data_IF_649870057765
#
_entry.id   IF_649870057765
#
_cell.length_a   1.000
_cell.length_b   1.000
_cell.length_c   1.000
_cell.angle_alpha   90.00
_cell.angle_beta   90.00
_cell.angle_gamma   90.00
#
_symmetry.space_group_name_H-M   'P 1'
#
loop_
_entity.id
_entity.type
_entity.pdbx_description
1 polymer ?
#
# COMPACT_ATOMS: atom_id res chain seq x y z
N UNK A 1 -3.58 -41.65 -11.23
CA UNK A 1 -2.87 -39.92 -10.78
C UNK A 1 -2.39 -39.64 -12.13
N UNK A 2 -3.13 -38.25 -12.87
CA UNK A 2 -2.68 -37.23 -13.68
C UNK A 2 -1.57 -36.96 -13.11
N UNK A 3 -0.47 -37.43 -13.81
CA UNK A 3 1.11 -36.42 -13.23
C UNK A 3 0.48 -35.46 -14.28
N UNK A 4 1.45 -34.56 -13.63
CA UNK A 4 1.91 -33.04 -14.66
C UNK A 4 2.98 -33.10 -15.03
N UNK A 5 2.22 -32.69 -16.40
CA UNK A 5 3.35 -32.82 -17.42
C UNK A 5 4.42 -31.37 -16.79
N UNK A 6 5.88 -31.54 -17.36
CA UNK A 6 6.73 -30.57 -16.94
C UNK A 6 6.99 -29.65 -18.52
N UNK A 7 7.29 -28.74 -18.90
CA UNK A 7 7.26 -27.95 -19.73
C UNK A 7 8.56 -26.75 -19.72
N UNK A 8 9.39 -26.25 -20.10
CA UNK A 8 9.95 -24.85 -20.32
C UNK A 8 9.01 -23.79 -20.46
N UNK A 9 9.25 -22.78 -19.70
CA UNK A 9 8.46 -21.63 -19.84
C UNK A 9 8.65 -21.38 -21.77
N UNK A 10 9.71 -21.11 -21.90
CA UNK A 10 9.60 -20.75 -23.24
C UNK A 10 9.12 -21.92 -24.69
N UNK A 11 8.74 -22.91 -23.72
CA UNK A 11 7.87 -23.75 -24.59
C UNK A 11 6.32 -23.07 -24.96
N UNK A 12 5.60 -22.92 -23.63
CA UNK A 12 4.79 -22.13 -23.81
C UNK A 12 4.65 -20.63 -24.10
N UNK A 13 5.45 -19.53 -23.66
CA UNK A 13 5.08 -18.35 -23.86
C UNK A 13 6.13 -17.71 -24.79
N UNK A 14 5.83 -16.70 -25.18
CA UNK A 14 7.04 -15.45 -25.95
C UNK A 14 7.57 -14.53 -25.18
N UNK A 15 8.74 -14.43 -24.79
CA UNK A 15 9.62 -13.52 -23.56
C UNK A 15 9.96 -12.20 -24.78
N UNK A 16 9.08 -11.00 -23.97
CA UNK A 16 9.66 -9.86 -24.88
C UNK A 16 9.83 -8.71 -24.02
N UNK A 17 10.96 -8.33 -24.11
CA UNK A 17 11.81 -7.34 -23.30
C UNK A 17 11.26 -5.75 -23.61
N UNK A 18 11.55 -4.85 -22.53
CA UNK A 18 10.79 -3.56 -22.72
C UNK A 18 11.90 -2.83 -23.44
N UNK A 19 12.28 -1.60 -23.16
CA UNK A 19 13.08 -0.18 -23.75
C UNK A 19 13.16 0.26 -23.10
N UNK A 20 14.89 0.92 -22.71
CA UNK A 20 15.20 2.35 -22.13
C UNK A 20 15.08 3.17 -22.79
N UNK A 21 14.64 4.06 -21.78
CA UNK A 21 14.58 5.60 -22.47
C UNK A 21 15.71 6.04 -23.23
N UNK A 22 15.50 6.82 -24.26
CA UNK A 22 17.02 7.70 -25.07
C UNK A 22 17.41 8.33 -24.26
N UNK A 23 18.44 8.34 -24.45
CA UNK A 23 19.33 9.38 -23.63
C UNK A 23 19.78 10.77 -23.85
N UNK A 24 19.18 11.53 -22.21
CA UNK A 24 18.64 12.67 -22.60
C UNK A 24 16.90 12.58 -22.06
N UNK A 25 16.46 11.71 -22.32
CA UNK A 25 14.83 12.09 -22.12
C UNK A 25 14.76 11.78 -20.56
N UNK A 26 13.40 12.86 -20.16
CA UNK A 26 13.02 12.18 -18.79
C UNK A 26 11.53 11.73 -18.90
N UNK A 27 11.01 11.05 -17.76
CA UNK A 27 9.56 11.19 -17.63
C UNK A 27 8.81 12.06 -17.34
N UNK A 28 7.71 12.35 -17.37
CA UNK A 28 7.05 13.58 -17.17
C UNK A 28 6.03 13.37 -16.55
N UNK A 29 5.90 14.12 -15.56
CA UNK A 29 4.61 13.87 -14.21
C UNK A 29 3.04 14.43 -14.92
N UNK A 30 3.33 15.47 -15.92
CA UNK A 30 1.83 15.79 -16.71
C UNK A 30 1.29 14.76 -17.17
N UNK A 31 0.05 14.14 -16.98
CA UNK A 31 -0.73 13.30 -17.72
C UNK A 31 -0.81 13.49 -19.23
N UNK A 32 -0.16 12.20 -19.75
CA UNK A 32 -0.92 12.31 -21.11
C UNK A 32 -1.48 11.01 -21.72
N UNK A 33 -1.56 10.55 -22.81
CA UNK A 33 -1.83 9.43 -23.59
C UNK A 33 -0.33 8.04 -23.56
N UNK A 34 0.27 8.37 -23.02
CA UNK A 34 1.69 7.65 -23.05
C UNK A 34 2.46 7.56 -21.81
N UNK A 35 1.68 6.27 -21.24
CA UNK A 35 1.94 5.77 -19.96
C UNK A 35 3.42 5.45 -19.84
N UNK A 36 4.26 5.17 -19.09
CA UNK A 36 5.29 4.46 -18.96
C UNK A 36 5.75 3.39 -17.62
N UNK A 37 5.35 2.52 -18.32
CA UNK A 37 5.11 1.07 -17.10
C UNK A 37 6.95 1.04 -16.16
N UNK A 38 7.19 1.20 -14.90
CA UNK A 38 8.25 0.92 -14.29
C UNK A 38 8.39 -0.61 -13.07
N UNK A 39 9.30 -0.35 -12.71
CA UNK A 39 9.09 -1.45 -11.71
C UNK A 39 8.70 -1.01 -10.24
N UNK A 40 8.65 -0.01 -10.12
CA UNK A 40 8.02 0.70 -8.73
C UNK A 40 6.30 0.52 -8.68
N UNK A 41 5.68 0.53 -10.26
CA UNK A 41 4.47 0.01 -10.37
C UNK A 41 4.05 -1.22 -10.14
N UNK A 42 4.92 -2.16 -10.23
CA UNK A 42 4.40 -3.46 -10.51
C UNK A 42 4.47 -3.57 -8.86
N UNK A 43 3.86 -5.17 -8.52
CA UNK A 43 3.89 -5.22 -6.70
C UNK A 43 3.03 -5.42 -6.24
N UNK A 44 1.95 -3.90 -6.34
CA UNK A 44 1.08 -3.04 -5.89
C UNK A 44 -0.60 -4.34 -5.68
N UNK A 45 -1.05 -4.30 -7.00
CA UNK A 45 -2.09 -5.11 -7.37
C UNK A 45 -1.91 -5.91 -8.30
N UNK A 46 -2.56 -7.89 -8.49
CA UNK A 46 -2.42 -8.41 -9.53
C UNK A 46 -2.72 -7.89 -10.68
N UNK A 47 -3.85 -6.88 -11.29
CA UNK A 47 -3.52 -6.37 -12.21
C UNK A 47 -3.58 -4.53 -12.01
N UNK A 48 -2.32 -4.18 -12.87
CA UNK A 48 -1.70 -3.30 -13.01
C UNK A 48 -2.90 -2.16 -14.15
N UNK A 49 -3.40 -0.94 -13.24
CA UNK A 49 -4.23 -0.17 -13.88
C UNK A 49 -3.38 1.22 -13.68
N UNK A 50 -3.48 2.64 -14.60
CA UNK A 50 -2.89 3.70 -14.51
C UNK A 50 -4.13 4.44 -13.43
N UNK A 51 -2.85 4.79 -12.75
CA UNK A 51 -3.20 5.69 -11.35
C UNK A 51 -2.21 7.07 -11.21
N UNK A 52 -2.37 8.20 -10.17
CA UNK A 52 -1.99 8.94 -10.52
C UNK A 52 -0.56 8.78 -9.74
N UNK A 53 0.10 8.09 -10.21
CA UNK A 53 1.78 7.99 -9.56
C UNK A 53 2.56 7.17 -11.06
N UNK A 54 1.65 7.24 -12.33
CA UNK A 54 2.27 6.83 -13.33
C UNK A 54 3.13 8.47 -13.75
N UNK A 55 4.15 8.12 -14.49
CA UNK A 55 4.68 9.09 -15.85
C UNK A 55 4.50 8.58 -16.70
N UNK A 56 4.67 9.61 -17.67
CA UNK A 56 4.60 9.33 -19.04
C UNK A 56 6.15 9.99 -19.85
N UNK A 57 5.87 9.36 -21.27
CA UNK A 57 6.77 9.89 -22.47
C UNK A 57 6.01 11.16 -23.16
N UNK A 58 6.76 11.39 -24.08
CA UNK A 58 6.24 12.52 -25.24
C UNK A 58 6.08 11.98 -26.23
N UNK A 59 5.03 12.57 -27.38
CA UNK A 59 5.21 11.93 -28.74
C UNK A 59 6.14 11.58 -29.60
N UNK A 60 7.13 12.20 -29.68
CA UNK A 60 8.74 11.79 -30.02
C UNK A 60 9.00 10.46 -29.40
N UNK A 61 9.28 10.69 -27.99
CA UNK A 61 9.60 9.29 -27.36
C UNK A 61 8.90 8.40 -27.64
N UNK A 62 7.64 8.27 -27.52
CA UNK A 62 6.83 7.09 -27.77
C UNK A 62 6.63 6.33 -28.96
N UNK A 63 7.23 7.27 -30.02
CA UNK A 63 7.33 6.90 -31.69
C UNK A 63 8.72 6.23 -31.66
N UNK A 64 9.59 6.76 -31.33
CA UNK A 64 11.02 5.89 -31.14
C UNK A 64 11.14 4.25 -30.43
N UNK A 65 10.11 4.01 -29.42
CA UNK A 65 9.81 3.54 -28.92
C UNK A 65 8.52 2.50 -28.74
N UNK A 66 7.87 2.65 -29.68
CA UNK A 66 6.40 2.33 -29.83
C UNK A 66 6.08 0.83 -30.31
N UNK A 67 7.67 -0.03 -30.34
CA UNK A 67 7.48 -1.55 -30.63
C UNK A 67 7.98 -2.30 -29.26
N UNK A 68 7.71 -1.38 -27.88
CA UNK A 68 8.17 -1.81 -26.90
C UNK A 68 6.34 -1.45 -26.07
N UNK A 69 5.52 -1.64 -26.55
CA UNK A 69 4.02 -1.23 -25.71
C UNK A 69 3.80 -2.55 -25.13
N UNK A 70 2.70 -2.65 -24.18
CA UNK A 70 2.34 -3.43 -24.04
C UNK A 70 0.73 -3.65 -23.75
N UNK A 71 0.08 -4.59 -24.27
CA UNK A 71 -1.42 -5.35 -24.37
C UNK A 71 -2.17 -5.15 -23.03
N UNK A 72 -3.36 -5.01 -22.71
CA UNK A 72 -4.34 -5.75 -21.63
C UNK A 72 -4.45 -7.22 -21.37
N UNK A 73 -4.33 -7.94 -20.68
CA UNK A 73 -3.85 -8.97 -20.34
C UNK A 73 -2.27 -9.72 -20.26
N UNK A 74 -1.22 -8.71 -21.23
CA UNK A 74 0.31 -9.50 -21.13
C UNK A 74 0.10 -9.33 -19.47
N UNK A 75 1.27 -10.38 -19.51
CA UNK A 75 1.96 -10.61 -18.02
C UNK A 75 3.43 -10.24 -18.02
N UNK A 76 3.41 -9.09 -16.96
CA UNK A 76 4.96 -8.49 -16.68
C UNK A 76 5.91 -9.43 -15.63
N UNK A 77 6.41 -9.25 -15.77
CA UNK A 77 8.23 -10.37 -15.03
C UNK A 77 8.73 -9.27 -14.79
N UNK A 78 9.12 -8.29 -13.62
CA UNK A 78 10.65 -7.63 -13.14
C UNK A 78 11.74 -8.57 -13.48
N UNK A 79 12.67 -8.11 -14.20
CA UNK A 79 14.11 -8.79 -14.14
C UNK A 79 15.73 -7.64 -14.00
N UNK A 80 15.25 -6.38 -13.33
CA UNK A 80 16.27 -5.77 -12.76
C UNK A 80 15.72 -4.89 -11.78
N UNK A 81 16.58 -4.89 -10.83
CA UNK A 81 16.21 -4.28 -9.82
C UNK A 81 15.40 -5.41 -8.45
N UNK A 82 14.31 -5.09 -8.05
CA UNK A 82 13.37 -6.10 -7.29
C UNK A 82 12.96 -7.05 -8.59
N UNK A 83 13.90 -8.01 -8.44
CA UNK A 83 13.28 -9.27 -9.60
C UNK A 83 12.27 -10.29 -8.92
N UNK A 84 11.40 -10.92 -10.12
CA UNK A 84 10.51 -11.52 -9.50
C UNK A 84 9.02 -10.99 -9.19
N UNK A 85 8.85 -9.50 -9.62
CA UNK A 85 7.58 -8.71 -9.17
C UNK A 85 6.64 -9.14 -10.95
N UNK A 86 5.45 -9.66 -10.25
CA UNK A 86 4.42 -10.12 -11.36
C UNK A 86 3.34 -9.21 -11.46
N UNK A 87 2.95 -9.00 -13.01
CA UNK A 87 1.57 -8.46 -12.96
C UNK A 87 1.15 -8.88 -14.14
N UNK A 88 -0.39 -8.51 -14.13
CA UNK A 88 -1.01 -8.20 -15.11
C UNK A 88 -1.84 -7.33 -16.01
N UNK A 89 -1.15 -6.63 -17.44
CA UNK A 89 -1.40 -5.42 -17.56
C UNK A 89 -2.94 -5.07 -17.97
N UNK A 90 -3.96 -4.19 -17.13
CA UNK A 90 -5.25 -3.82 -17.26
C UNK A 90 -5.82 -2.93 -18.43
N UNK A 91 -6.79 -2.80 -18.49
CA UNK A 91 -7.44 -2.15 -19.78
C UNK A 91 -6.74 -0.31 -19.72
N UNK A 92 -6.78 0.29 -18.67
CA UNK A 92 -6.07 1.51 -18.58
C UNK A 92 -4.26 1.99 -18.88
N UNK A 93 -3.96 0.72 -19.11
CA UNK A 93 -2.47 0.56 -19.46
C UNK A 93 -2.75 -0.28 -21.13
N UNK A 94 -3.33 -0.53 -21.91
CA UNK A 94 -3.45 -0.89 -22.92
C UNK A 94 -2.58 -0.14 -23.56
N UNK A 95 -1.23 -0.32 -24.70
CA UNK A 95 -0.45 0.25 -25.31
C UNK A 95 0.40 1.57 -24.97
N UNK A 96 1.10 1.04 -23.06
CA UNK A 96 1.47 1.66 -22.42
C UNK A 96 2.98 1.36 -22.80
N UNK A 97 4.24 2.02 -23.01
CA UNK A 97 5.36 1.44 -23.05
C UNK A 97 5.74 0.67 -21.39
N UNK A 98 6.46 0.29 -21.73
CA UNK A 98 7.73 -0.77 -20.54
C UNK A 98 9.13 -0.88 -20.44
N UNK A 99 9.68 -0.30 -19.14
CA UNK A 99 10.84 -0.06 -18.90
C UNK A 99 11.45 -1.49 -19.35
N UNK A 100 12.77 -1.46 -19.47
CA UNK A 100 14.32 -2.67 -20.26
C UNK A 100 14.09 -3.54 -19.10
N UNK A 101 13.71 -3.03 -17.71
CA UNK A 101 13.57 -3.62 -16.47
C UNK A 101 12.79 -4.69 -16.78
N UNK A 102 12.06 -4.73 -16.65
CA UNK A 102 10.30 -6.18 -17.18
C UNK A 102 10.80 -6.27 -18.69
N UNK A 103 10.02 -7.69 -18.48
CA UNK A 103 9.79 -8.42 -19.72
C UNK A 103 8.38 -8.55 -19.56
N UNK A 104 7.56 -9.03 -20.84
CA UNK A 104 6.09 -9.19 -21.10
C UNK A 104 6.06 -10.76 -21.79
N UNK A 105 5.06 -11.63 -21.19
CA UNK A 105 5.39 -12.51 -21.71
C UNK A 105 3.46 -12.96 -22.41
N UNK A 106 3.66 -13.28 -23.88
CA UNK A 106 2.76 -13.06 -24.43
C UNK A 106 2.45 -14.24 -25.36
N UNK A 107 1.71 -14.79 -26.28
CA UNK A 107 0.87 -15.69 -26.70
C UNK A 107 1.41 -17.36 -26.03
N UNK A 108 0.56 -16.96 -25.14
CA UNK A 108 0.34 -18.56 -24.20
C UNK A 108 -0.48 -19.10 -24.81
N UNK A 109 0.31 -20.40 -25.09
CA UNK A 109 -0.04 -21.88 -25.75
C UNK A 109 -0.01 -23.09 -24.64
N UNK A 110 -1.41 -23.45 -24.29
CA UNK A 110 -1.50 -24.69 -23.27
C UNK A 110 -1.76 -24.59 -22.11
N UNK A 111 -1.40 -22.86 -21.70
CA UNK A 111 -1.06 -22.26 -20.59
C UNK A 111 -1.96 -21.35 -19.96
N UNK A 112 -2.82 -21.36 -18.56
CA UNK A 112 -4.24 -20.30 -18.51
C UNK A 112 -3.11 -19.40 -18.22
N UNK A 113 -3.60 -17.91 -18.54
CA UNK A 113 -3.10 -16.80 -18.25
C UNK A 113 -2.47 -16.52 -16.70
N UNK A 114 -3.72 -16.90 -16.18
CA UNK A 114 -3.87 -16.11 -14.48
C UNK A 114 -3.45 -17.71 -14.05
N UNK A 115 -3.22 -18.68 -14.63
CA UNK A 115 -2.61 -19.77 -13.54
C UNK A 115 -0.65 -19.92 -13.63
N UNK A 116 -0.68 -19.18 -15.00
CA UNK A 116 0.93 -18.74 -15.12
C UNK A 116 1.39 -17.28 -13.86
N UNK A 117 0.21 -16.93 -13.93
CA UNK A 117 0.30 -15.00 -12.88
C UNK A 117 1.12 -15.85 -11.55
N UNK A 118 -0.35 -16.81 -11.11
CA UNK A 118 0.35 -17.71 -9.38
C UNK A 118 1.18 -18.85 -9.44
N UNK A 119 1.87 -18.95 -10.87
CA UNK A 119 2.86 -20.30 -10.75
C UNK A 119 3.88 -19.34 -10.61
N UNK A 120 4.18 -18.12 -11.30
CA UNK A 120 5.79 -17.09 -11.37
C UNK A 120 5.36 -16.53 -9.73
N UNK A 121 4.13 -16.38 -8.89
CA UNK A 121 4.19 -16.34 -7.37
C UNK A 121 4.85 -16.68 -6.24
N UNK A 122 4.31 -18.33 -7.02
CA UNK A 122 4.74 -19.15 -5.85
C UNK A 122 6.21 -19.56 -5.66
N UNK A 123 5.97 -19.86 -4.41
CA UNK A 123 7.56 -20.14 -3.66
C UNK A 123 8.15 -21.18 -4.72
N UNK A 124 7.84 -21.97 -5.75
CA UNK A 124 8.48 -22.79 -6.86
C UNK A 124 8.63 -21.69 -7.83
N UNK A 125 7.88 -20.95 -8.26
CA UNK A 125 8.69 -19.93 -9.16
C UNK A 125 9.26 -19.06 -9.19
N UNK A 126 8.71 -18.75 -7.66
CA UNK A 126 10.24 -17.70 -7.46
C UNK A 126 11.45 -17.91 -6.76
N UNK A 127 11.48 -19.69 -6.38
CA UNK A 127 12.92 -20.48 -6.80
C UNK A 127 13.47 -20.23 -8.03
N UNK A 128 12.78 -20.73 -9.20
CA UNK A 128 13.10 -21.08 -10.18
C UNK A 128 13.46 -20.25 -10.78
N UNK A 129 12.99 -18.21 -10.79
CA UNK A 129 13.55 -16.84 -11.05
C UNK A 129 14.79 -16.61 -10.22
N UNK A 130 14.71 -16.92 -9.04
CA UNK A 130 16.07 -16.93 -7.98
C UNK A 130 17.27 -17.59 -8.74
N UNK A 131 17.02 -18.80 -9.19
CA UNK A 131 17.88 -19.92 -9.96
C UNK A 131 18.76 -19.69 -11.25
N UNK A 132 17.35 -18.76 -11.68
CA UNK A 132 18.12 -18.08 -12.84
C UNK A 132 18.49 -16.56 -13.32
N UNK A 133 18.73 -16.10 -12.16
CA UNK A 133 19.27 -14.86 -12.17
C UNK A 133 20.89 -14.94 -12.09
N UNK A 134 21.47 -14.55 -12.44
CA UNK A 134 22.82 -13.94 -12.88
C UNK A 134 23.29 -12.92 -12.23
N UNK A 135 24.47 -12.41 -11.71
CA UNK A 135 25.06 -11.16 -11.51
C UNK A 135 25.04 -10.93 -10.06
N UNK A 136 26.61 -11.02 -9.40
CA UNK A 136 26.88 -10.70 -7.82
C UNK A 136 26.51 -8.84 -7.61
N UNK A 137 27.02 -8.13 -8.25
CA UNK A 137 26.83 -6.76 -8.08
C UNK A 137 25.36 -6.03 -8.48
N UNK A 138 25.51 -6.63 -9.76
CA UNK A 138 24.12 -5.99 -10.33
C UNK A 138 22.87 -7.32 -11.28
N UNK A 139 22.30 -7.58 -10.09
CA UNK A 139 21.42 -8.66 -10.51
C UNK A 139 20.65 -8.83 -11.32
N UNK A 140 20.53 -9.89 -12.24
CA UNK A 140 19.51 -9.62 -13.74
C UNK A 140 19.14 -11.23 -13.77
N UNK A 141 18.06 -10.79 -14.75
CA UNK A 141 17.19 -12.35 -14.72
C UNK A 141 17.11 -12.45 -16.95
N UNK A 142 18.34 -13.25 -17.38
CA UNK A 142 18.09 -12.93 -18.93
C UNK A 142 16.95 -13.50 -19.44
N UNK A 143 16.25 -13.21 -20.50
CA UNK A 143 15.43 -13.70 -21.32
C UNK A 143 15.51 -15.17 -21.48
N UNK A 144 16.60 -15.89 -22.01
CA UNK A 144 17.21 -17.24 -22.08
C UNK A 144 16.80 -18.02 -20.45
N UNK A 145 17.23 -17.56 -19.70
CA UNK A 145 17.41 -18.10 -18.45
C UNK A 145 15.63 -17.96 -18.02
N UNK A 146 14.71 -17.23 -18.43
CA UNK A 146 12.89 -16.94 -18.12
C UNK A 146 12.70 -18.26 -19.05
N UNK A 147 13.30 -18.00 -20.23
CA UNK A 147 12.71 -19.32 -21.39
C UNK A 147 12.77 -20.82 -20.93
N UNK A 148 14.10 -20.88 -19.99
CA UNK A 148 14.55 -21.88 -19.17
C UNK A 148 13.29 -22.52 -18.08
N UNK A 149 12.85 -21.68 -17.63
CA UNK A 149 12.22 -21.81 -15.85
C UNK A 149 11.29 -22.94 -16.48
N UNK A 150 11.40 -23.84 -15.17
CA UNK A 150 10.33 -25.40 -15.59
C UNK A 150 9.07 -24.81 -15.03
N UNK A 151 8.01 -25.63 -15.71
CA UNK A 151 6.24 -25.45 -14.86
C UNK A 151 5.85 -26.74 -15.31
N UNK A 152 5.72 -27.43 -14.10
CA UNK A 152 4.75 -28.03 -14.37
C UNK A 152 3.58 -28.07 -14.76
N UNK A 153 2.47 -28.54 -15.76
CA UNK A 153 1.11 -27.93 -15.35
C UNK A 153 0.18 -29.29 -15.57
N UNK A 154 -0.81 -28.98 -15.21
CA UNK A 154 -2.31 -29.94 -15.29
C UNK A 154 -2.98 -29.79 -16.17
N UNK A 155 -3.84 -30.21 -16.57
CA UNK A 155 -5.13 -29.93 -18.00
C UNK A 155 -5.90 -28.60 -17.49
N UNK A 156 -5.38 -28.27 -19.01
CA UNK A 156 -6.22 -26.75 -19.11
C UNK A 156 -7.27 -26.10 -17.61
N UNK A 157 -8.70 -27.10 -17.95
CA UNK A 157 -9.29 -27.53 -17.37
C UNK A 157 -8.82 -26.76 -15.75
N UNK A 158 -8.14 -27.57 -15.14
CA UNK A 158 -7.72 -27.64 -13.73
C UNK A 158 -6.85 -26.69 -13.32
N UNK A 159 -5.50 -25.81 -14.71
CA UNK A 159 -5.56 -24.90 -14.49
C UNK A 159 -6.17 -23.88 -14.21
N UNK A 160 -7.47 -23.96 -14.62
CA UNK A 160 -8.50 -23.09 -15.10
C UNK A 160 -9.59 -23.00 -13.59
N UNK A 161 -9.47 -24.04 -12.83
CA UNK A 161 -10.04 -23.87 -11.22
C UNK A 161 -8.91 -23.34 -10.45
N UNK A 162 -7.65 -24.09 -10.39
CA UNK A 162 -7.04 -23.25 -9.50
C UNK A 162 -6.60 -21.91 -9.47
N UNK A 163 -6.38 -21.53 -10.96
CA UNK A 163 -6.64 -19.63 -11.14
C UNK A 163 -7.95 -19.07 -10.66
N UNK A 164 -8.84 -19.62 -10.76
CA UNK A 164 -10.52 -19.37 -10.48
C UNK A 164 -10.53 -19.34 -8.94
N UNK A 165 -9.84 -19.90 -8.05
CA UNK A 165 -10.12 -20.10 -6.80
C UNK A 165 -8.89 -18.62 -6.18
N UNK A 166 -7.61 -18.83 -6.62
CA UNK A 166 -6.90 -18.19 -6.24
C UNK A 166 -7.22 -16.56 -6.42
N UNK A 167 -7.46 -16.13 -8.17
CA UNK A 167 -8.40 -15.50 -8.42
C UNK A 167 -9.42 -14.52 -7.78
N UNK A 168 -10.42 -15.32 -7.38
CA UNK A 168 -11.32 -14.72 -6.39
C UNK A 168 -11.17 -14.18 -4.91
N UNK A 169 -10.02 -14.69 -4.53
CA UNK A 169 -9.65 -14.27 -3.41
C UNK A 169 -9.32 -12.96 -3.49
N UNK A 170 -8.06 -12.69 -4.55
CA UNK A 170 -7.25 -11.77 -4.76
C UNK A 170 -8.86 -10.27 -5.55
N UNK A 171 -9.57 -10.98 -6.01
CA UNK A 171 -10.51 -10.05 -6.89
C UNK A 171 -11.15 -9.70 -5.43
N UNK A 172 -11.54 -10.40 -4.20
CA UNK A 172 -12.63 -9.96 -2.71
C UNK A 172 -11.48 -9.20 -2.84
N UNK A 173 -10.37 -9.28 -2.16
CA UNK A 173 -9.03 -8.29 -1.47
C UNK A 173 -8.94 -7.18 -2.18
N UNK A 174 -8.71 -6.86 -3.63
CA UNK A 174 -8.84 -5.70 -4.33
C UNK A 174 -10.48 -4.81 -4.36
N UNK A 175 -11.30 -5.55 -4.36
CA UNK A 175 -13.05 -4.99 -4.14
C UNK A 175 -12.80 -4.41 -2.73
N UNK A 176 -12.09 -4.91 -1.81
CA UNK A 176 -12.49 -4.44 -0.68
C UNK A 176 -11.32 -3.19 -0.27
N UNK A 177 -10.21 -3.22 -1.11
CA UNK A 177 -9.58 -2.26 -0.82
C UNK A 177 -10.16 -0.65 -1.91
N UNK A 178 -10.73 -1.31 -2.60
CA UNK A 178 -11.71 0.32 -3.27
C UNK A 178 -13.13 0.55 -2.23
N UNK A 179 -13.87 -0.24 -1.82
CA UNK A 179 -14.38 0.10 -1.06
C UNK A 179 -13.73 0.90 0.08
N UNK A 180 -12.77 0.34 0.68
CA UNK A 180 -12.11 1.51 1.94
C UNK A 180 -11.76 2.47 1.86
N UNK A 181 -10.89 2.84 0.37
CA UNK A 181 -11.07 4.03 -0.25
C UNK A 181 -12.17 5.13 -0.46
N UNK A 182 -12.96 3.84 -1.31
CA UNK A 182 -14.60 5.29 -1.08
C UNK A 182 -15.30 5.58 0.30
N UNK A 183 -14.88 4.30 1.39
CA UNK A 183 -15.53 4.72 2.66
C UNK A 183 -14.63 6.16 3.30
N UNK A 184 -13.08 6.39 2.86
CA UNK A 184 -12.30 6.99 3.53
C UNK A 184 -12.65 8.52 2.70
N UNK A 185 -13.24 8.38 1.44
CA UNK A 185 -13.73 10.09 0.37
C UNK A 185 -15.02 10.00 1.22
N UNK A 186 -16.10 9.42 1.58
CA UNK A 186 -17.21 9.63 2.13
C UNK A 186 -17.15 10.23 3.61
N UNK A 187 -16.37 9.28 4.36
CA UNK A 187 -15.87 10.49 5.42
C UNK A 187 -15.72 11.59 5.28
N UNK A 188 -14.83 11.59 4.52
CA UNK A 188 -13.87 13.31 4.43
C UNK A 188 -15.44 14.37 3.63
N UNK A 189 -16.41 13.66 2.41
CA UNK A 189 -17.09 14.43 2.23
C UNK A 189 -18.26 15.07 3.21
N UNK A 190 -18.36 14.07 4.37
CA UNK A 190 -19.30 13.82 5.65
C UNK A 190 -18.61 15.04 6.63
N UNK A 191 -16.86 15.34 6.90
CA UNK A 191 -16.68 16.43 7.23
C UNK A 191 -16.61 17.68 6.51
N UNK A 192 -16.56 17.78 5.32
CA UNK A 192 -16.71 19.11 4.61
C UNK A 192 -18.01 19.42 4.88
N UNK A 193 -18.90 18.44 4.85
CA UNK A 193 -20.22 18.86 4.82
C UNK A 193 -20.45 19.59 5.87
N UNK A 194 -20.05 19.22 7.07
CA UNK A 194 -20.42 19.49 8.59
C UNK A 194 -19.82 20.62 9.08
N UNK A 195 -18.50 20.74 8.63
CA UNK A 195 -17.89 21.59 9.15
C UNK A 195 -17.34 22.77 8.43
N UNK A 196 -17.17 22.59 7.08
CA UNK A 196 -17.09 23.53 5.97
C UNK A 196 -18.29 24.40 5.14
N UNK A 197 -18.73 23.64 4.99
CA UNK A 197 -19.90 24.01 3.96
C UNK A 197 -21.35 24.26 5.26
N UNK A 198 -21.90 23.86 6.01
CA UNK A 198 -22.97 23.87 7.02
C UNK A 198 -22.20 24.13 8.46
N UNK A 199 -21.06 24.47 8.74
CA UNK A 199 -20.84 25.03 9.94
C UNK A 199 -21.87 26.31 10.57
N UNK A 200 -22.19 25.65 11.89
CA UNK A 200 -22.83 26.30 12.39
C UNK A 200 -21.98 27.88 12.84
N UNK A 201 -22.71 29.18 12.88
CA UNK A 201 -21.68 30.02 13.83
C UNK A 201 -21.76 30.14 15.52
N UNK A 202 -22.95 29.28 15.75
CA UNK A 202 -22.95 28.99 17.33
C UNK A 202 -21.88 28.32 17.86
N UNK A 203 -21.26 27.16 16.63
CA UNK A 203 -20.55 26.33 17.73
C UNK A 203 -19.04 27.41 18.31
N UNK A 204 -18.47 26.61 19.65
CA UNK A 204 -17.69 27.46 20.62
C UNK A 204 -16.06 26.89 19.82
N UNK A 205 -15.74 27.69 19.57
CA UNK A 205 -13.94 27.57 19.30
C UNK A 205 -13.01 27.25 20.52
N UNK A 206 -12.73 25.86 20.59
CA UNK A 206 -11.62 25.90 21.53
C UNK A 206 -10.32 25.03 20.57
N UNK A 207 -9.40 25.40 21.58
CA UNK A 207 -8.02 24.85 21.80
C UNK A 207 -8.19 23.36 21.84
N UNK A 208 -7.28 22.50 20.94
CA UNK A 208 -7.46 21.25 20.79
C UNK A 208 -6.56 20.41 22.28
N UNK A 209 -5.84 21.58 22.91
CA UNK A 209 -5.54 21.46 24.37
C UNK A 209 -6.90 21.37 25.19
N UNK A 210 -7.42 21.77 24.93
CA UNK A 210 -9.02 21.93 25.90
C UNK A 210 -9.80 20.70 25.78
N UNK A 211 -9.48 19.54 24.69
CA UNK A 211 -10.87 18.60 24.35
C UNK A 211 -9.74 17.19 24.04
N UNK A 212 -8.28 17.56 24.04
CA UNK A 212 -7.44 16.64 23.72
C UNK A 212 -6.14 16.29 24.66
N UNK A 213 -5.71 15.29 24.96
CA UNK A 213 -4.56 14.85 25.24
C UNK A 213 -4.04 14.39 24.69
N UNK A 214 -2.47 14.62 24.71
CA UNK A 214 -1.39 14.24 23.84
C UNK A 214 0.34 13.27 24.28
N UNK A 215 0.11 12.10 24.02
CA UNK A 215 1.20 11.60 24.64
C UNK A 215 2.20 11.11 23.24
N UNK A 216 3.03 11.38 24.32
CA UNK A 216 4.27 11.11 23.12
C UNK A 216 5.32 9.92 22.96
N UNK A 217 5.61 9.47 21.76
CA UNK A 217 5.81 7.84 21.56
C UNK A 217 6.94 7.53 22.09
N UNK A 218 7.40 6.49 21.94
CA UNK A 218 9.06 5.63 22.14
C UNK A 218 10.15 6.07 21.86
N UNK A 219 11.07 6.16 22.82
CA UNK A 219 12.70 6.19 21.93
C UNK A 219 13.41 5.05 22.28
N UNK A 220 12.98 4.73 20.75
CA UNK A 220 13.73 3.28 20.63
C UNK A 220 15.04 3.56 19.98
N UNK A 221 16.07 2.28 20.07
CA UNK A 221 17.27 2.00 19.85
C UNK A 221 17.16 0.86 18.02
N UNK A 222 18.05 1.42 17.49
CA UNK A 222 17.97 0.63 15.95
C UNK A 222 18.54 -0.98 16.57
N UNK A 223 19.18 -1.48 17.32
CA UNK A 223 19.10 -2.61 18.16
C UNK A 223 18.21 -3.43 18.21
N UNK A 224 17.04 -2.68 18.66
CA UNK A 224 15.76 -3.00 19.13
C UNK A 224 14.91 -3.57 17.76
N UNK A 225 14.98 -3.50 16.76
CA UNK A 225 14.18 -3.80 16.11
C UNK A 225 14.77 -4.73 15.09
N UNK A 226 13.50 -5.63 15.15
CA UNK A 226 13.75 -7.07 14.72
C UNK A 226 13.20 -7.31 13.13
N UNK A 227 13.44 -8.80 12.70
CA UNK A 227 12.67 -9.19 11.67
C UNK A 227 11.43 -9.80 11.67
N UNK A 228 11.26 -10.61 12.76
CA UNK A 228 10.55 -11.13 13.70
C UNK A 228 9.72 -10.79 15.34
N UNK A 229 8.74 -10.34 15.50
CA UNK A 229 8.21 -9.87 16.73
C UNK A 229 6.69 -10.20 16.65
N UNK A 230 6.37 -10.25 18.04
CA UNK A 230 4.92 -10.18 17.83
C UNK A 230 3.91 -8.84 18.44
N UNK A 231 5.44 -7.78 18.51
CA UNK A 231 5.20 -6.81 18.50
C UNK A 231 5.75 -5.67 17.61
N UNK A 232 4.48 -5.25 16.97
CA UNK A 232 5.45 -3.72 15.90
C UNK A 232 5.33 -2.39 16.56
N UNK A 233 6.29 -2.02 15.79
CA UNK A 233 6.72 -0.28 15.77
C UNK A 233 5.86 0.58 14.69
N UNK A 234 5.36 1.76 14.79
CA UNK A 234 4.12 2.23 13.70
C UNK A 234 5.32 3.34 13.94
N UNK A 235 5.57 3.90 12.87
CA UNK A 235 6.89 4.93 13.12
C UNK A 235 6.14 6.03 11.36
N UNK A 236 6.77 6.89 10.83
CA UNK A 236 6.46 7.73 10.20
C UNK A 236 6.23 6.75 8.72
N UNK A 237 6.93 6.08 8.65
CA UNK A 237 7.12 4.69 7.51
C UNK A 237 5.22 4.79 7.34
N UNK A 238 4.98 4.45 7.86
CA UNK A 238 3.45 4.26 7.99
C UNK A 238 2.09 5.42 7.59
N UNK A 239 2.90 6.12 7.19
CA UNK A 239 2.18 7.71 6.89
C UNK A 239 2.55 7.29 4.99
N UNK A 240 0.85 7.84 4.70
CA UNK A 240 1.70 8.05 3.07
C UNK A 240 1.84 9.85 3.28
N UNK A 241 2.42 9.92 2.05
CA UNK A 241 2.46 11.46 1.59
C UNK A 241 1.37 12.27 1.49
N UNK A 242 0.25 11.72 1.23
CA UNK A 242 -0.95 12.67 0.57
C UNK A 242 -2.16 11.59 2.01
N UNK A 243 -2.01 11.30 2.59
CA UNK A 243 -2.87 10.95 3.62
C UNK A 243 -2.90 9.53 3.28
N UNK A 244 -3.64 8.55 4.54
CA UNK A 244 -3.45 7.24 4.57
C UNK A 244 -2.81 6.67 5.87
N UNK A 245 -2.83 5.19 5.86
CA UNK A 245 -1.92 4.50 6.41
C UNK A 245 -1.54 3.39 6.20
N UNK A 246 0.02 2.92 5.83
CA UNK A 246 0.38 1.70 5.72
C UNK A 246 1.20 0.71 6.99
N UNK A 247 0.31 -0.65 6.51
CA UNK A 247 0.72 -1.59 7.48
C UNK A 247 2.33 -2.02 7.03
N UNK A 248 2.40 -1.98 5.83
CA UNK A 248 3.73 -2.31 5.74
C UNK A 248 4.93 -1.06 6.60
N UNK A 249 4.68 -0.31 6.85
CA UNK A 249 5.45 0.66 7.80
C UNK A 249 5.61 0.21 8.80
N UNK A 250 4.99 -0.58 9.07
CA UNK A 250 5.25 -1.68 10.69
C UNK A 250 6.63 -2.47 11.09
N UNK A 251 7.87 -1.96 12.10
CA UNK A 251 8.40 -2.59 12.15
C UNK A 251 8.67 -3.87 13.57
N UNK A 252 9.18 -4.64 13.42
CA UNK A 252 9.25 -6.07 14.84
C UNK A 252 10.25 -5.18 15.53
N UNK A 253 9.65 -4.96 16.53
CA UNK A 253 10.31 -4.79 17.76
C UNK A 253 10.57 -5.38 19.26
N UNK A 254 11.33 -5.64 20.16
CA UNK A 254 11.51 -5.99 21.25
C UNK A 254 12.08 -4.53 21.82
N UNK A 255 11.36 -4.01 22.69
CA UNK A 255 11.70 -2.78 23.28
C UNK A 255 12.15 -3.53 25.08
N UNK A 256 12.67 -2.45 25.07
CA UNK A 256 13.12 -2.25 26.35
C UNK A 256 12.41 -1.96 27.40
N UNK A 257 12.76 -2.14 28.99
CA UNK A 257 12.36 -1.91 29.88
C UNK A 257 12.00 -0.23 30.40
N UNK A 258 12.09 0.79 29.22
CA UNK A 258 12.11 2.23 29.39
C UNK A 258 10.57 2.44 28.12
N UNK A 259 10.04 1.18 27.55
CA UNK A 259 8.65 1.25 27.29
C UNK A 259 7.83 1.83 27.99
N UNK A 260 6.79 2.78 28.17
CA UNK A 260 5.71 2.93 28.91
C UNK A 260 3.84 2.22 28.52
N UNK A 261 3.47 1.90 29.41
CA UNK A 261 2.00 1.45 29.07
C UNK A 261 1.46 2.86 27.77
N UNK A 262 1.41 3.71 28.28
CA UNK A 262 1.07 4.72 27.19
C UNK A 262 1.50 4.70 26.31
N UNK A 263 2.73 4.35 25.39
CA UNK A 263 3.19 4.30 24.05
C UNK A 263 3.01 2.83 23.61
N UNK A 264 2.19 2.50 24.02
CA UNK A 264 1.06 1.18 23.08
C UNK A 264 -0.05 2.03 22.76
N UNK A 265 -0.51 1.70 21.70
CA UNK A 265 -1.39 1.69 20.42
C UNK A 265 -2.29 0.94 20.24
N UNK A 266 -3.62 1.51 19.98
CA UNK A 266 -4.68 0.42 20.30
C UNK A 266 -5.64 0.70 19.14
N UNK A 267 -6.69 -0.28 18.54
CA UNK A 267 -7.39 -0.16 17.77
C UNK A 267 -8.20 1.38 17.54
N UNK A 268 -8.55 1.83 16.66
CA UNK A 268 -8.92 3.05 16.77
C UNK A 268 -8.34 4.68 17.26
N UNK A 269 -7.25 4.16 18.00
CA UNK A 269 -6.27 5.65 18.61
C UNK A 269 -5.57 6.05 17.31
N UNK A 270 -5.49 7.20 17.12
CA UNK A 270 -5.22 8.45 16.46
C UNK A 270 -3.73 8.76 16.90
N UNK A 271 -2.93 8.79 15.86
CA UNK A 271 -1.50 9.14 15.38
C UNK A 271 -1.63 10.31 14.31
N UNK A 272 -0.66 11.06 14.84
CA UNK A 272 0.03 12.62 14.10
C UNK A 272 1.19 12.18 13.98
N UNK A 273 1.73 12.29 12.60
CA UNK A 273 3.28 12.43 12.69
C UNK A 273 3.82 13.93 12.62
N UNK A 274 4.93 13.79 13.87
CA UNK A 274 5.32 14.67 13.94
C UNK A 274 6.91 15.25 13.35
N UNK A 275 7.28 13.99 13.00
CA UNK A 275 8.58 14.53 11.92
C UNK A 275 8.66 14.21 10.86
N UNK A 276 9.79 14.47 9.67
CA UNK A 276 9.58 14.40 8.63
C UNK A 276 11.04 14.07 8.14
N UNK A 277 11.80 13.64 7.25
CA UNK A 277 13.10 13.14 6.74
C UNK A 277 13.64 13.87 5.35
N UNK A 278 11.85 14.12 4.59
CA UNK A 278 12.22 15.08 3.75
C UNK A 278 12.09 16.55 3.58
N UNK A 279 12.33 17.78 2.91
CA UNK A 279 12.80 18.54 3.00
C UNK A 279 10.82 19.05 2.74
N UNK A 280 10.21 18.48 1.79
CA UNK A 280 8.90 19.17 1.79
C UNK A 280 7.86 19.44 2.91
N UNK A 281 8.39 18.25 3.96
CA UNK A 281 7.45 18.07 5.07
C UNK A 281 6.36 16.88 4.55
N UNK A 282 6.06 16.20 3.96
CA UNK A 282 5.25 15.54 3.36
C UNK A 282 4.44 14.94 4.03
N UNK A 283 4.76 14.35 5.28
CA UNK A 283 4.06 13.15 6.17
C UNK A 283 3.67 14.22 7.96
N UNK A 284 4.09 15.44 7.76
CA UNK A 284 4.13 15.95 8.84
C UNK A 284 2.82 16.63 9.42
N UNK A 285 2.06 16.19 10.27
CA UNK A 285 0.85 16.68 10.49
C UNK A 285 -0.19 15.87 9.91
N UNK A 286 0.10 14.82 9.00
CA UNK A 286 -1.29 13.51 8.60
C UNK A 286 -1.36 13.29 10.14
N UNK A 287 -2.51 13.23 9.94
CA UNK A 287 -3.47 12.40 11.40
C UNK A 287 -3.85 11.49 10.87
N UNK A 288 -3.74 10.03 11.12
CA UNK A 288 -4.03 9.07 10.92
C UNK A 288 -4.54 7.88 12.20
N UNK A 289 -5.68 7.34 11.67
CA UNK A 289 -6.78 6.51 13.10
C UNK A 289 -6.14 4.98 12.51
N UNK A 290 -5.78 4.09 13.95
CA UNK A 290 -5.06 3.08 13.56
C UNK A 290 -6.19 2.13 13.36
N UNK A 291 -6.88 1.44 12.22
CA UNK A 291 -7.45 0.49 11.75
C UNK A 291 -7.07 -1.16 11.63
N UNK A 292 -6.35 -1.46 11.96
CA UNK A 292 -5.44 -2.82 12.14
C UNK A 292 -4.05 -2.90 12.50
N UNK A 293 -3.93 -3.52 13.22
CA UNK A 293 -2.17 -3.96 13.79
C UNK A 293 -1.52 -4.81 12.52
N UNK A 294 -1.79 -5.32 11.07
CA UNK A 294 -1.49 -5.87 10.15
C UNK A 294 -0.75 -7.22 10.89
N UNK A 295 -1.62 -7.99 11.34
CA UNK A 295 -1.08 -9.46 11.82
C UNK A 295 -0.06 -9.01 12.90
N UNK A 296 0.44 -8.03 13.47
CA UNK A 296 0.89 -7.87 14.88
C UNK A 296 -0.12 -8.03 16.20
N UNK A 297 0.42 -9.12 17.57
CA UNK A 297 -0.63 -8.42 18.80
C UNK A 297 -0.72 -7.21 19.34
N UNK A 298 0.73 -6.50 19.28
CA UNK A 298 1.13 -5.55 19.92
C UNK A 298 1.34 -4.26 18.89
N UNK A 299 1.03 -3.18 19.44
CA UNK A 299 1.59 -2.02 18.86
C UNK A 299 1.92 -0.61 19.96
N UNK A 300 3.41 -0.43 19.29
CA UNK A 300 3.80 0.92 20.26
C UNK A 300 4.01 1.58 19.20
N UNK A 301 4.32 3.10 19.63
CA UNK A 301 4.68 4.09 17.94
C UNK A 301 6.04 4.75 18.97
N UNK A 302 6.90 5.21 17.93
CA UNK A 302 7.84 5.85 17.61
C UNK A 302 7.56 7.18 18.50
N UNK A 303 8.68 7.81 18.93
CA UNK A 303 9.29 9.33 19.27
C UNK A 303 8.56 10.43 18.11
N UNK A 304 8.61 9.78 16.48
CA UNK A 304 8.27 10.35 15.38
C UNK A 304 6.27 10.61 15.25
N UNK A 305 5.87 10.31 16.23
CA UNK A 305 4.45 10.44 16.55
C UNK A 305 3.78 10.64 17.86
N UNK A 306 2.64 11.33 17.85
CA UNK A 306 2.29 11.67 19.39
C UNK A 306 0.81 11.30 18.88
N UNK A 307 0.37 10.37 19.91
CA UNK A 307 -1.18 10.05 19.56
C UNK A 307 -2.00 10.90 20.69
N UNK A 308 -3.20 10.88 19.93
CA UNK A 308 -4.26 12.27 20.38
C UNK A 308 -5.19 11.42 21.28
N UNK A 309 -5.57 11.61 22.58
CA UNK A 309 -6.99 10.85 22.93
C UNK A 309 -7.91 11.92 23.56
N UNK A 310 -8.71 11.49 23.05
CA UNK A 310 -10.29 12.52 23.40
C UNK A 310 -10.42 12.74 25.30
N UNK A 311 -10.55 13.85 25.48
CA UNK A 311 -10.41 13.86 27.27
C UNK A 311 -12.14 14.28 27.48
N UNK A 312 -12.68 13.63 29.04
CA UNK A 312 -13.21 13.41 29.36
C UNK A 312 -14.98 14.52 28.77
N UNK A 313 -14.33 15.75 28.70
CA UNK A 313 -15.00 16.88 28.50
C UNK A 313 -15.78 16.69 27.17
N UNK A 314 -14.72 16.13 26.21
CA UNK A 314 -15.09 15.71 24.85
C UNK A 314 -15.06 14.48 24.23
N UNK A 315 -16.01 13.32 24.95
CA UNK A 315 -15.30 11.83 24.69
C UNK A 315 -15.88 11.30 23.24
N UNK A 316 -15.63 11.90 22.05
CA UNK A 316 -16.22 11.84 20.87
C UNK A 316 -14.84 11.35 19.92
N UNK A 317 -14.30 9.96 20.18
CA UNK A 317 -13.24 9.94 19.53
C UNK A 317 -12.83 9.85 18.17
N UNK A 318 -13.90 9.18 17.37
CA UNK A 318 -14.19 9.16 15.75
C UNK A 318 -14.33 10.72 15.09
N UNK A 319 -15.08 11.89 15.82
CA UNK A 319 -15.37 12.83 15.71
C UNK A 319 -13.91 13.60 15.82
N UNK A 320 -12.92 13.08 16.83
CA UNK A 320 -11.74 13.81 16.98
C UNK A 320 -10.60 12.77 15.81
N UNK A 321 -10.68 12.26 15.19
CA UNK A 321 -10.30 11.93 14.02
C UNK A 321 -10.34 12.36 13.09
N UNK A 322 -11.51 12.34 12.52
CA UNK A 322 -11.90 13.52 11.66
C UNK A 322 -11.62 15.08 11.09
N UNK A 323 -11.45 15.47 12.66
CA UNK A 323 -11.23 16.61 13.18
C UNK A 323 -9.53 17.10 12.82
N UNK A 324 -9.16 15.87 12.44
CA UNK A 324 -7.54 15.49 12.83
C UNK A 324 -7.48 15.59 11.06
N UNK A 325 -8.26 14.41 10.16
CA UNK A 325 -7.27 14.15 9.02
C UNK A 325 -8.25 14.87 8.28
N UNK A 326 -7.62 16.30 8.04
CA UNK A 326 -8.28 17.37 6.98
C UNK A 326 -7.23 18.23 7.08
N UNK A 327 -7.01 19.03 5.51
CA UNK A 327 -6.38 19.86 4.96
C UNK A 327 -5.98 21.16 6.43
N UNK A 328 -6.82 21.57 6.71
CA UNK A 328 -6.64 22.35 7.87
C UNK A 328 -5.81 22.55 8.67
N UNK A 329 -5.72 21.09 9.34
CA UNK A 329 -5.26 20.65 10.74
C UNK A 329 -3.86 20.53 10.19
N UNK A 330 -3.67 19.90 8.97
CA UNK A 330 -2.01 19.95 8.36
C UNK A 330 -1.16 21.03 7.94
N UNK A 331 -2.22 22.11 7.46
CA UNK A 331 -2.12 23.25 7.34
C UNK A 331 -1.19 24.03 8.17
N UNK A 332 -2.06 24.02 9.97
CA UNK A 332 -1.90 24.85 10.84
C UNK A 332 0.18 24.34 11.13
N UNK A 333 -0.17 22.96 11.28
CA UNK A 333 0.56 21.65 11.88
C UNK A 333 2.20 22.22 11.17
N UNK A 334 2.26 22.80 10.40
CA UNK A 334 3.09 22.78 8.48
C UNK A 334 3.65 24.27 9.07
N UNK A 335 2.88 25.19 9.75
CA UNK A 335 3.53 26.77 10.23
C UNK A 335 3.90 26.42 11.49
N UNK A 336 3.89 25.54 11.89
CA UNK A 336 4.72 25.01 13.60
C UNK A 336 6.06 24.34 13.01
N UNK A 337 6.90 24.04 11.96
CA UNK A 337 7.99 22.98 11.60
C UNK A 337 9.08 23.98 12.00
N UNK A 338 9.95 23.37 12.35
CA UNK A 338 11.34 23.75 12.18
C UNK A 338 12.45 22.57 11.71
N UNK A 339 13.84 23.03 11.77
CA UNK A 339 14.92 22.01 11.28
C UNK A 339 15.05 22.15 9.95
N UNK A 340 16.45 21.71 9.49
CA UNK A 340 17.21 21.77 7.90
C UNK A 340 17.36 20.43 7.55
N UNK A 341 17.92 19.35 8.19
CA UNK A 341 17.88 17.96 7.95
C UNK A 341 16.75 16.96 8.12
N UNK A 342 16.24 17.15 9.31
CA UNK A 342 15.16 16.27 10.08
C UNK A 342 13.94 17.71 10.57
N UNK A 343 13.15 17.44 9.56
CA UNK A 343 11.93 18.51 10.18
C UNK A 343 11.41 17.82 11.48
N UNK A 344 10.88 18.78 12.14
CA UNK A 344 10.23 18.60 13.52
C UNK A 344 8.95 19.69 13.68
N UNK A 345 7.91 19.02 14.10
CA UNK A 345 6.86 19.99 14.13
C UNK A 345 7.35 20.45 15.84
N UNK A 346 6.98 21.82 16.26
CA UNK A 346 6.85 22.16 17.64
C UNK A 346 5.76 21.44 18.32
N UNK A 347 6.10 21.46 19.65
CA UNK A 347 5.41 20.74 20.28
C UNK A 347 4.12 21.72 20.61
N UNK A 348 3.98 23.05 20.70
CA UNK A 348 2.90 24.10 20.58
C UNK A 348 1.94 23.44 19.43
N UNK A 349 1.83 23.11 18.42
CA UNK A 349 1.37 22.83 17.33
C UNK A 349 0.03 21.84 17.62
N UNK A 350 0.22 20.94 17.82
CA UNK A 350 -1.19 20.23 18.77
C UNK A 350 -1.93 21.07 19.27
N UNK A 351 -1.55 21.70 20.64
CA UNK A 351 -2.22 22.51 21.66
C UNK A 351 -3.30 23.57 21.22
N UNK A 352 -2.32 24.28 19.99
CA UNK A 352 -2.53 25.70 19.64
C UNK A 352 -3.84 25.43 18.79
N UNK A 353 -3.92 24.44 18.09
CA UNK A 353 -5.14 24.04 17.10
C UNK A 353 -6.23 24.43 17.48
N UNK A 354 -6.63 25.45 16.87
CA UNK A 354 -8.40 25.45 17.24
C UNK A 354 -9.23 25.06 16.31
N UNK A 355 -10.12 24.58 16.76
CA UNK A 355 -11.36 23.47 16.72
C UNK A 355 -12.76 23.90 16.65
N UNK A 356 -13.34 24.13 16.03
CA UNK A 356 -14.78 24.52 15.76
C UNK A 356 -15.55 22.96 16.75
N UNK A 357 -16.45 23.12 18.39
CA UNK A 357 -17.08 22.22 18.79
C UNK A 357 -18.35 22.37 18.78
N UNK A 358 -19.08 21.38 17.89
CA UNK A 358 -20.60 21.35 18.09
C UNK A 358 -21.35 21.25 19.51
N UNK A 359 -22.54 21.98 19.58
CA UNK A 359 -22.75 20.87 21.09
C UNK A 359 -23.19 19.77 20.88
N UNK A 360 -23.31 19.15 22.36
CA UNK A 360 -23.08 18.15 22.62
C UNK A 360 -23.90 16.81 22.01
N UNK A 361 -24.99 17.09 21.84
CA UNK A 361 -26.31 16.28 21.00
C UNK A 361 -25.56 16.08 19.58
N UNK A 362 -25.35 16.86 19.21
CA UNK A 362 -24.53 17.01 17.61
C UNK A 362 -23.51 16.57 17.54
N UNK A 363 -22.24 16.51 18.33
CA UNK A 363 -21.34 16.05 18.44
C UNK A 363 -21.49 14.08 18.70
N UNK A 364 -22.04 14.01 19.62
CA UNK A 364 -22.77 12.46 19.42
C UNK A 364 -22.81 12.32 18.12
N UNK A 365 -23.86 12.72 17.51
CA UNK A 365 -24.47 12.19 16.20
C UNK A 365 -23.34 12.07 15.42
N UNK A 366 -22.47 12.64 15.34
CA UNK A 366 -21.32 12.97 14.30
C UNK A 366 -20.46 11.94 14.23
N UNK A 367 -19.74 11.47 15.84
CA UNK A 367 -19.23 10.46 16.36
C UNK A 367 -19.53 9.38 16.15
N UNK A 368 -21.04 8.90 16.66
CA UNK A 368 -21.46 7.79 15.77
C UNK A 368 -21.32 7.75 14.17
N UNK A 369 -21.57 8.54 13.48
CA UNK A 369 -21.80 8.42 12.05
C UNK A 369 -19.84 8.38 11.61
N UNK A 370 -19.07 8.43 12.23
CA UNK A 370 -18.09 8.34 11.94
C UNK A 370 -17.80 7.50 12.20
N UNK A 371 -17.79 6.96 13.30
CA UNK A 371 -17.48 5.42 13.95
C UNK A 371 -17.97 4.30 12.87
N UNK A 372 -19.06 4.43 12.45
CA UNK A 372 -19.81 3.39 11.41
C UNK A 372 -18.57 3.36 10.28
N UNK A 373 -18.05 4.38 9.79
CA UNK A 373 -17.12 4.36 8.75
C UNK A 373 -15.95 3.72 9.14
N UNK A 374 -15.09 4.08 10.39
CA UNK A 374 -14.00 3.63 10.75
C UNK A 374 -14.21 1.85 11.21
N UNK A 375 -15.27 1.91 12.04
CA UNK A 375 -15.06 0.21 12.06
C UNK A 375 -15.53 -0.67 10.73
N UNK A 376 -16.21 -0.05 10.05
CA UNK A 376 -16.41 -0.71 8.39
C UNK A 376 -15.38 -0.84 8.14
N UNK A 377 -14.33 0.30 8.08
CA UNK A 377 -12.81 0.30 7.18
C UNK A 377 -12.24 -1.11 7.81
N UNK A 378 -11.89 -0.55 9.40
CA UNK A 378 -11.25 -2.00 10.39
C UNK A 378 -11.95 -3.09 9.60
N UNK A 379 -13.26 -3.67 9.99
CA UNK A 379 -13.57 -4.73 9.81
C UNK A 379 -13.13 -5.51 8.15
N UNK A 380 -12.73 -4.52 7.22
CA UNK A 380 -12.49 -5.00 6.22
C UNK A 380 -11.21 -4.87 5.69
N UNK A 381 -10.25 -3.87 6.60
CA UNK A 381 -9.00 -4.64 6.64
C UNK A 381 -8.73 -5.96 7.59
N UNK A 382 -8.91 -6.34 8.18
CA UNK A 382 -9.29 -7.29 8.67
C UNK A 382 -9.44 -8.82 8.02
N UNK A 383 -10.87 -8.75 7.40
CA UNK A 383 -10.73 -9.55 6.34
C UNK A 383 -10.18 -9.59 5.00
N UNK A 384 -9.35 -8.82 4.33
CA UNK A 384 -8.31 -8.62 4.00
C UNK A 384 -7.00 -9.52 4.35
N UNK A 385 -6.80 -9.24 5.93
CA UNK A 385 -5.44 -9.97 6.01
C UNK A 385 -6.16 -11.47 6.22
N UNK A 386 -7.04 -12.04 6.35
CA UNK A 386 -7.54 -13.61 6.20
C UNK A 386 -7.36 -13.67 5.07
N UNK A 387 -8.28 -13.26 4.16
CA UNK A 387 -8.16 -13.77 2.96
C UNK A 387 -6.75 -13.65 2.31
N UNK A 388 -5.70 -12.17 2.51
CA UNK A 388 -4.52 -12.46 2.38
C UNK A 388 -3.53 -14.23 2.51
N UNK A 389 -3.52 -14.60 4.23
CA UNK A 389 -3.27 -15.40 4.39
C UNK A 389 -4.11 -16.85 4.13
N UNK A 390 -5.28 -16.68 3.73
CA UNK A 390 -5.79 -18.16 3.14
C UNK A 390 -5.20 -18.29 1.21
N UNK A 391 -4.87 -17.19 0.73
CA UNK A 391 -4.47 -17.42 -0.65
C UNK A 391 -2.86 -17.56 -0.12
N UNK A 392 -2.06 -17.22 0.59
CA UNK A 392 -0.46 -17.25 0.86
C UNK A 392 -0.47 -18.79 0.96
N UNK A 393 -1.09 -19.61 2.15
CA UNK A 393 -1.14 -20.87 2.54
C UNK A 393 -1.66 -21.89 1.12
N UNK A 394 -2.76 -21.37 0.40
CA UNK A 394 -3.66 -22.08 -0.66
C UNK A 394 -2.37 -22.45 -1.62
N UNK A 395 -1.56 -20.98 -2.13
CA UNK A 395 -1.09 -20.69 -3.12
C UNK A 395 0.45 -22.01 -3.40
N UNK A 396 1.34 -22.46 -2.57
CA UNK A 396 2.11 -23.57 -2.84
C UNK A 396 1.19 -24.88 -3.06
N UNK A 397 -0.04 -25.43 -2.35
CA UNK A 397 -0.52 -26.68 -2.08
C UNK A 397 -0.97 -26.92 -3.27
N UNK A 398 -1.85 -25.36 -4.09
CA UNK A 398 -2.17 -25.59 -5.15
C UNK A 398 -1.61 -25.96 -6.58
N UNK A 399 -0.21 -24.94 -6.11
CA UNK A 399 0.47 -25.36 -7.41
C UNK A 399 1.63 -26.39 -7.68
N UNK A 400 1.54 -27.33 -6.44
CA UNK A 400 2.34 -28.30 -6.63
C UNK A 400 1.41 -29.40 -6.97
N UNK A 401 0.13 -29.38 -7.00
CA UNK A 401 -0.72 -30.78 -6.71
C UNK A 401 -0.92 -31.10 -5.61
N UNK A 402 -0.64 -30.92 -4.10
CA UNK A 402 -0.70 -31.47 -3.34
C UNK A 402 -2.47 -31.28 -2.65
N UNK A 403 -3.32 -30.12 -3.18
CA UNK A 403 -4.70 -30.39 -3.19
C UNK A 403 -4.87 -30.29 -4.68
N UNK A 404 -6.04 -31.40 -4.53
CA UNK A 404 -6.34 -31.65 -6.13
C UNK A 404 -8.35 -31.30 -5.95
N UNK A 405 -8.39 -30.87 -7.12
CA UNK A 405 -10.00 -29.76 -7.60
C UNK A 405 -10.39 -30.80 -8.04
#
# INVERSE_FOLDING_TARGET
MTSWNTYKLGELVKVKGGKRLPKGISLQTTPNTHPYIRIRDMGKSRVLELDATYEYVDDVTQKSIARYVVDEGDILLSIVGTIGLVGIVGKSLHQANQTENCVKLVNLNGIDPLFLYYFLLSPKGQEEIKRGTVGAVQAKLPIKNIENIEISLPPLEEQRRIAGILGAIDDKIENNRRINANLELQAQALYKQWFVDNRSDDWEEKLLSEIAEFVGGYSYKGNELVESSSTAMATIKNFERKGGFKVEGFKGIVASSKLKAEQHAELFDILVAHTDLTQNADVIGNAEILLTFGGYTDIIFSMDLVKVLPKSNFPYKYLLAALLKNPYFKAHCLGYVNGTTVLHMSKKALPEYVVACPPNSVAEKMDRAFKVYYHKMAEILQENETLATLRDTLLPKLMNGEIKL
#
